data_IF_921790985175
#
_entry.id   IF_921790985175
#
_cell.length_a   1.000
_cell.length_b   1.000
_cell.length_c   1.000
_cell.angle_alpha   90.00
_cell.angle_beta   90.00
_cell.angle_gamma   90.00
#
_symmetry.space_group_name_H-M   'P 1'
#
loop_
_entity.id
_entity.type
_entity.pdbx_description
1 polymer ?
#
# COMPACT_ATOMS: atom_id res chain seq x y z
N UNK A 1 1.04 -21.73 -8.85
CA UNK A 1 0.04 -21.54 -7.19
C UNK A 1 -1.16 -22.39 -7.61
N UNK A 2 -1.46 -23.60 -7.19
CA UNK A 2 -2.49 -24.29 -7.05
C UNK A 2 -3.35 -23.64 -6.06
N UNK A 3 -4.34 -22.91 -6.23
CA UNK A 3 -5.45 -22.01 -5.42
C UNK A 3 -6.26 -23.19 -4.07
N UNK A 4 -6.49 -24.82 -5.03
CA UNK A 4 -6.67 -25.64 -4.53
C UNK A 4 -6.13 -25.91 -3.11
N UNK A 5 -4.69 -26.10 -3.21
CA UNK A 5 -4.00 -26.55 -2.23
C UNK A 5 -4.21 -25.34 -0.99
N UNK A 6 -3.85 -24.05 -0.85
CA UNK A 6 -4.62 -23.33 0.17
C UNK A 6 -5.68 -23.31 0.87
N UNK A 7 -6.53 -24.11 0.17
CA UNK A 7 -7.64 -24.64 0.63
C UNK A 7 -7.83 -25.29 2.07
N UNK A 8 -6.72 -26.26 1.83
CA UNK A 8 -6.47 -27.61 2.76
C UNK A 8 -5.67 -26.86 3.86
N UNK A 9 -6.03 -27.76 5.37
CA UNK A 9 -5.08 -27.49 5.98
C UNK A 9 -3.40 -27.75 6.42
N UNK A 10 -2.74 -26.82 6.79
CA UNK A 10 -1.37 -26.62 6.44
C UNK A 10 -0.86 -26.87 7.68
N UNK A 11 0.56 -27.37 7.86
CA UNK A 11 1.53 -27.10 8.51
C UNK A 11 2.42 -26.35 8.06
N UNK A 12 3.09 -25.22 9.60
CA UNK A 12 3.94 -23.66 8.63
C UNK A 12 5.17 -24.01 9.30
N UNK A 13 6.11 -23.77 8.86
CA UNK A 13 7.57 -23.65 9.69
C UNK A 13 8.17 -22.46 8.72
N UNK A 14 9.12 -21.79 9.62
CA UNK A 14 9.80 -20.47 9.52
C UNK A 14 11.51 -20.61 9.06
N UNK A 15 11.46 -20.15 7.83
CA UNK A 15 13.09 -20.05 8.20
C UNK A 15 13.50 -18.41 7.63
N UNK A 16 14.63 -17.84 8.24
CA UNK A 16 15.47 -16.34 7.79
C UNK A 16 16.41 -16.77 7.33
N UNK A 17 16.38 -15.61 5.92
CA UNK A 17 17.61 -16.53 5.61
C UNK A 17 18.54 -14.35 5.31
N UNK A 18 19.78 -14.42 5.52
CA UNK A 18 20.40 -13.49 5.29
C UNK A 18 20.75 -13.20 3.28
N UNK A 19 20.81 -12.26 3.01
CA UNK A 19 20.83 -11.76 1.60
C UNK A 19 21.68 -10.69 1.72
N UNK A 20 22.66 -10.63 0.92
CA UNK A 20 23.49 -9.67 0.70
C UNK A 20 22.97 -8.68 -0.37
N UNK A 21 23.29 -7.51 0.38
CA UNK A 21 22.89 -6.43 -0.88
C UNK A 21 23.47 -5.96 -1.93
N UNK A 22 24.54 -6.56 -1.88
CA UNK A 22 25.20 -6.59 -3.45
C UNK A 22 24.71 -7.38 -4.73
N UNK A 23 24.60 -8.49 -4.31
CA UNK A 23 24.24 -9.80 -5.25
C UNK A 23 23.24 -9.66 -5.01
N UNK A 24 22.05 -9.49 -4.12
CA UNK A 24 20.81 -10.17 -3.97
C UNK A 24 20.28 -11.58 -3.32
N UNK A 25 21.27 -12.34 -3.36
CA UNK A 25 21.20 -13.38 -2.89
C UNK A 25 21.75 -13.71 -1.86
N UNK A 26 21.11 -14.91 -1.46
CA UNK A 26 20.81 -15.40 0.05
C UNK A 26 22.56 -16.27 0.20
N UNK A 27 22.94 -15.82 1.32
CA UNK A 27 24.42 -16.23 1.41
C UNK A 27 24.52 -17.04 2.93
N UNK A 28 23.49 -17.16 3.57
CA UNK A 28 23.06 -18.19 4.45
C UNK A 28 21.66 -18.12 5.22
N UNK A 29 21.52 -19.17 6.65
CA UNK A 29 20.25 -18.95 7.62
C UNK A 29 20.95 -17.97 8.79
N UNK A 30 20.03 -17.79 9.06
CA UNK A 30 20.17 -16.23 10.06
C UNK A 30 19.00 -17.21 10.94
N UNK A 31 20.28 -17.91 11.77
CA UNK A 31 19.60 -18.75 13.40
C UNK A 31 19.91 -17.70 14.21
N UNK A 32 18.25 -17.94 15.37
CA UNK A 32 17.95 -16.99 16.69
C UNK A 32 16.86 -16.36 15.99
N UNK A 33 16.33 -16.11 15.30
CA UNK A 33 14.90 -15.68 15.38
C UNK A 33 13.88 -16.81 15.57
N UNK A 34 13.17 -16.18 16.67
CA UNK A 34 12.17 -16.68 17.28
C UNK A 34 10.95 -16.46 16.61
N UNK A 35 10.25 -17.73 16.80
CA UNK A 35 8.50 -17.83 16.41
C UNK A 35 7.77 -16.50 16.73
N UNK A 36 6.74 -16.29 16.51
CA UNK A 36 5.97 -15.01 16.74
C UNK A 36 5.90 -13.71 16.13
N UNK A 37 7.17 -13.51 15.17
CA UNK A 37 6.91 -11.97 14.81
C UNK A 37 6.10 -11.65 13.80
N UNK A 38 5.62 -10.64 13.42
CA UNK A 38 4.66 -9.82 12.57
C UNK A 38 5.48 -9.30 11.02
N UNK A 39 4.80 -9.28 10.24
CA UNK A 39 5.20 -8.80 8.83
C UNK A 39 3.43 -7.93 8.99
N UNK A 40 3.42 -6.85 8.49
CA UNK A 40 2.97 -5.65 7.97
C UNK A 40 3.17 -4.84 6.73
N UNK A 41 1.72 -5.05 6.18
CA UNK A 41 1.98 -4.63 4.92
C UNK A 41 0.84 -3.58 5.16
N UNK A 42 0.60 -2.61 4.52
CA UNK A 42 -0.20 -1.27 4.44
C UNK A 42 0.16 0.05 3.40
N UNK A 43 -1.19 0.12 2.51
CA UNK A 43 -0.77 0.98 1.25
C UNK A 43 -0.95 1.99 1.59
N UNK A 44 -1.50 2.65 2.50
CA UNK A 44 -1.31 4.24 2.88
C UNK A 44 -0.12 4.60 3.52
N UNK A 45 1.17 3.95 3.67
CA UNK A 45 2.00 4.19 3.85
C UNK A 45 3.35 4.27 2.76
N UNK A 46 4.14 5.08 3.10
CA UNK A 46 5.21 5.26 1.51
C UNK A 46 6.15 4.02 1.69
N UNK A 47 6.55 3.30 2.87
CA UNK A 47 7.62 2.31 2.77
C UNK A 47 6.72 0.71 2.38
N UNK A 48 5.74 1.07 2.97
CA UNK A 48 4.22 -0.29 2.07
C UNK A 48 4.73 -1.43 3.70
N UNK A 49 6.22 -1.60 3.94
CA UNK A 49 6.29 -2.96 4.57
C UNK A 49 6.91 -2.57 5.55
N UNK A 50 6.48 -3.78 6.71
CA UNK A 50 7.86 -3.78 7.90
C UNK A 50 7.63 -4.93 8.22
N UNK A 51 8.69 -5.27 9.37
CA UNK A 51 8.39 -6.54 10.07
C UNK A 51 8.76 -6.30 11.71
N UNK A 52 8.62 -6.89 13.10
CA UNK A 52 8.63 -6.97 13.91
C UNK A 52 9.12 -8.15 14.15
N UNK A 53 10.14 -8.72 14.69
CA UNK A 53 11.06 -10.37 14.90
C UNK A 53 11.70 -10.45 16.31
N UNK A 54 11.52 -11.48 16.95
CA UNK A 54 12.56 -11.41 17.83
C UNK A 54 13.77 -12.46 17.90
N UNK A 55 14.70 -11.61 18.30
CA UNK A 55 15.88 -12.51 18.18
C UNK A 55 16.80 -12.84 19.74
N UNK A 56 17.34 -14.53 19.68
CA UNK A 56 18.12 -14.76 20.62
C UNK A 56 19.48 -15.03 20.02
N UNK A 57 20.67 -13.90 20.22
CA UNK A 57 21.81 -14.39 19.73
C UNK A 57 22.45 -13.04 19.80
N UNK A 58 23.81 -13.19 19.40
CA UNK A 58 24.51 -12.28 19.57
C UNK A 58 24.20 -11.17 18.26
N UNK A 59 24.05 -9.54 18.91
CA UNK A 59 23.41 -8.85 18.07
C UNK A 59 24.59 -8.08 16.81
N UNK A 60 25.83 -8.24 17.33
CA UNK A 60 26.71 -8.50 16.25
C UNK A 60 26.56 -9.55 14.93
N UNK A 61 25.99 -9.95 14.91
CA UNK A 61 25.40 -11.13 13.69
C UNK A 61 24.60 -9.87 12.70
N UNK A 62 24.27 -8.94 13.09
CA UNK A 62 23.54 -7.75 12.18
C UNK A 62 24.24 -7.25 11.50
N UNK A 63 24.38 -7.12 10.31
CA UNK A 63 25.71 -6.43 9.43
C UNK A 63 24.50 -5.37 8.66
N UNK A 64 25.48 -4.78 7.78
CA UNK A 64 24.46 -4.62 6.07
C UNK A 64 23.92 -5.37 5.64
N UNK A 65 23.87 -6.81 5.57
CA UNK A 65 22.91 -7.59 4.93
C UNK A 65 21.63 -7.82 5.14
N UNK A 66 20.43 -7.70 4.27
CA UNK A 66 19.13 -7.55 4.65
C UNK A 66 18.72 -9.31 5.07
N UNK A 67 17.68 -9.32 5.34
CA UNK A 67 16.95 -10.40 5.98
C UNK A 67 15.74 -10.76 5.17
N UNK A 68 15.62 -12.08 4.73
CA UNK A 68 14.34 -12.38 3.95
C UNK A 68 14.20 -13.98 4.81
N UNK A 69 12.77 -13.71 5.10
CA UNK A 69 11.67 -14.61 5.57
C UNK A 69 11.10 -15.02 4.72
N UNK A 70 11.03 -16.54 5.49
CA UNK A 70 10.32 -17.75 4.20
C UNK A 70 8.97 -18.11 5.12
N UNK A 71 8.45 -18.69 4.62
CA UNK A 71 7.41 -19.72 5.47
C UNK A 71 7.45 -20.91 4.21
N UNK A 72 7.50 -21.95 5.29
CA UNK A 72 7.68 -23.33 4.29
C UNK A 72 6.62 -23.90 4.86
N UNK A 73 5.19 -24.51 4.05
CA UNK A 73 4.38 -25.16 4.10
C UNK A 73 4.39 -26.42 3.93
N UNK A 74 3.55 -27.21 4.34
CA UNK A 74 3.60 -28.97 4.08
C UNK A 74 1.81 -29.05 4.58
N UNK A 75 1.67 -29.68 3.40
CA UNK A 75 0.02 -30.72 3.36
C UNK A 75 0.28 -31.84 3.90
N UNK A 76 -1.33 -32.60 4.01
CA UNK A 76 -1.62 -33.89 4.70
C UNK A 76 -0.63 -34.93 3.90
N UNK A 77 -0.82 -34.54 2.47
CA UNK A 77 -0.52 -35.48 1.31
C UNK A 77 1.24 -35.50 1.23
N UNK A 78 1.59 -34.63 1.83
CA UNK A 78 3.08 -34.87 2.06
C UNK A 78 3.77 -33.73 0.87
N UNK A 79 3.13 -32.90 -0.22
CA UNK A 79 3.09 -31.96 -0.57
C UNK A 79 3.95 -30.12 0.01
N UNK A 80 4.55 -29.78 -0.50
CA UNK A 80 5.42 -28.80 0.60
C UNK A 80 5.47 -27.43 -0.75
N UNK A 81 5.64 -26.35 -0.05
CA UNK A 81 5.46 -25.20 -0.90
C UNK A 81 6.51 -24.30 0.14
N UNK A 82 7.33 -23.27 -0.54
CA UNK A 82 8.34 -22.26 -0.07
C UNK A 82 7.87 -20.73 -0.42
N UNK A 83 7.11 -20.56 0.58
CA UNK A 83 6.59 -19.22 -0.16
C UNK A 83 7.68 -17.78 0.70
N UNK A 84 7.97 -17.09 0.18
CA UNK A 84 8.99 -15.58 -0.01
C UNK A 84 7.80 -14.99 1.31
N UNK A 85 7.93 -14.33 2.45
CA UNK A 85 6.83 -13.33 3.27
C UNK A 85 7.46 -11.92 3.05
N UNK A 86 8.58 -11.63 2.65
CA UNK A 86 9.21 -10.36 2.55
C UNK A 86 10.51 -10.37 2.80
N UNK A 87 11.26 -9.25 2.23
CA UNK A 87 13.03 -8.88 2.50
C UNK A 87 13.09 -7.67 2.81
N UNK A 88 13.57 -7.69 3.96
CA UNK A 88 13.80 -6.42 5.30
C UNK A 88 15.10 -5.59 5.07
N UNK A 89 15.33 -4.08 5.49
CA UNK A 89 16.49 -3.66 6.45
C UNK A 89 16.15 -4.15 7.94
N UNK A 90 16.69 -4.96 8.44
CA UNK A 90 16.79 -4.74 10.24
C UNK A 90 17.39 -3.76 10.46
N UNK A 91 16.83 -2.46 11.44
CA UNK A 91 17.03 -1.71 12.56
C UNK A 91 17.84 -2.24 13.22
N UNK A 92 18.73 -0.99 14.07
CA UNK A 92 19.81 -1.29 15.04
C UNK A 92 19.35 -1.71 16.16
N UNK A 93 18.90 -3.18 16.64
CA UNK A 93 19.09 -4.22 17.45
C UNK A 93 19.03 -3.31 19.14
N UNK A 94 18.17 -2.82 19.84
CA UNK A 94 18.45 -2.46 21.19
C UNK A 94 18.27 -4.10 21.81
N UNK A 95 19.64 -4.37 22.38
CA UNK A 95 19.76 -5.51 23.14
C UNK A 95 19.11 -5.03 24.87
N UNK A 96 18.19 -6.06 25.21
CA UNK A 96 17.99 -5.97 26.94
C UNK A 96 18.43 -7.10 27.36
N UNK A 97 19.32 -7.16 28.01
CA UNK A 97 19.94 -7.81 29.13
C UNK A 97 19.17 -8.29 30.29
N UNK A 98 18.37 -9.63 30.42
CA UNK A 98 18.18 -9.80 31.59
C UNK A 98 18.37 -11.51 31.65
N UNK A 99 19.72 -11.50 32.46
CA UNK A 99 20.29 -12.95 32.53
C UNK A 99 19.89 -13.97 31.30
N UNK A 100 20.23 -15.28 31.36
CA UNK A 100 20.64 -16.13 30.00
C UNK A 100 19.58 -15.95 29.55
N UNK A 101 18.28 -15.41 29.06
CA UNK A 101 17.28 -15.84 28.45
C UNK A 101 16.68 -14.23 27.76
N UNK A 102 17.92 -13.67 27.02
CA UNK A 102 17.22 -11.89 26.80
C UNK A 102 17.03 -12.45 25.34
N UNK A 103 15.96 -11.98 25.17
CA UNK A 103 15.54 -11.93 23.50
C UNK A 103 15.37 -10.03 23.60
N UNK A 104 15.95 -10.57 21.62
CA UNK A 104 16.33 -8.41 21.39
C UNK A 104 14.96 -8.33 20.63
N UNK A 105 14.01 -7.47 20.46
CA UNK A 105 13.05 -7.08 19.38
C UNK A 105 14.05 -6.40 17.92
N UNK A 106 13.02 -7.17 16.94
CA UNK A 106 14.36 -6.75 15.87
C UNK A 106 13.09 -6.09 15.03
N UNK A 107 13.16 -4.61 15.04
CA UNK A 107 12.55 -4.10 13.63
C UNK A 107 12.56 -3.84 12.74
N UNK A 108 12.27 -3.84 11.29
CA UNK A 108 12.90 -4.19 10.13
C UNK A 108 11.87 -3.23 9.12
N UNK A 109 12.48 -2.55 7.73
CA UNK A 109 11.79 -1.69 7.46
C UNK A 109 11.71 -2.99 5.70
N UNK A 110 10.78 -2.70 5.11
CA UNK A 110 10.94 -3.29 3.20
C UNK A 110 11.72 -1.97 2.79
N UNK A 111 12.12 -2.80 1.64
CA UNK A 111 13.21 -2.39 0.58
C UNK A 111 12.59 -0.44 0.26
N UNK A 112 11.80 -0.51 0.07
CA UNK A 112 11.46 1.26 -0.54
C UNK A 112 12.39 2.12 0.49
N UNK A 113 12.49 1.95 2.09
CA UNK A 113 13.53 2.69 3.09
C UNK A 113 14.07 3.29 1.94
N UNK A 114 14.99 2.43 1.47
CA UNK A 114 16.48 2.62 1.34
C UNK A 114 16.25 3.29 0.00
N UNK A 115 15.04 3.81 -1.07
CA UNK A 115 14.90 5.05 -1.71
C UNK A 115 14.39 6.25 -0.66
N UNK A 116 13.76 5.84 0.30
CA UNK A 116 13.36 6.92 1.12
C UNK A 116 14.82 8.07 1.99
N UNK A 117 15.32 6.88 2.73
CA UNK A 117 16.78 7.61 3.21
C UNK A 117 17.27 8.55 2.02
N UNK A 118 17.48 8.01 0.99
CA UNK A 118 18.06 8.38 -0.53
C UNK A 118 17.47 9.64 -1.27
N UNK A 119 18.53 10.87 -0.82
CA UNK A 119 18.66 11.85 -1.45
C UNK A 119 19.30 12.28 -2.37
N UNK A 120 18.41 13.40 -3.16
CA UNK A 120 19.61 13.94 -4.64
C UNK A 120 20.57 14.85 -4.23
N UNK A 121 21.68 14.36 -4.50
CA UNK A 121 23.29 15.07 -3.93
C UNK A 121 23.06 15.95 -5.27
N UNK A 122 22.52 16.11 -6.22
CA UNK A 122 22.21 16.95 -7.31
C UNK A 122 21.15 17.21 -7.66
N UNK A 123 20.50 18.28 -8.31
CA UNK A 123 19.34 17.90 -9.00
C UNK A 123 19.14 17.27 -10.29
N UNK A 124 18.13 16.57 -10.31
CA UNK A 124 17.58 15.54 -11.38
C UNK A 124 16.78 15.99 -12.39
N UNK A 125 17.55 16.60 -13.48
CA UNK A 125 16.67 17.63 -14.68
C UNK A 125 16.09 16.03 -15.53
N UNK A 126 14.81 16.57 -15.61
CA UNK A 126 13.87 15.32 -16.19
C UNK A 126 13.14 15.87 -17.75
N UNK A 127 13.68 15.62 -18.91
CA UNK A 127 13.22 16.39 -20.08
C UNK A 127 12.14 16.25 -20.47
N UNK A 128 11.46 17.67 -21.27
CA UNK A 128 10.27 17.34 -22.07
C UNK A 128 10.35 16.00 -23.04
N UNK A 129 8.94 15.16 -22.88
CA UNK A 129 8.72 14.01 -23.62
C UNK A 129 9.17 12.95 -23.38
N UNK A 130 10.06 13.01 -22.26
CA UNK A 130 10.28 11.92 -20.94
C UNK A 130 9.34 11.36 -20.79
N UNK A 131 9.64 9.52 -20.27
CA UNK A 131 8.57 8.24 -19.73
C UNK A 131 8.78 8.38 -18.40
N UNK A 132 8.08 9.03 -17.72
CA UNK A 132 8.60 9.24 -15.80
C UNK A 132 8.12 7.98 -15.62
N UNK A 133 7.84 6.75 -15.88
CA UNK A 133 8.03 5.26 -15.68
C UNK A 133 9.43 4.90 -15.56
N UNK A 134 10.10 5.09 -16.80
CA UNK A 134 11.28 4.69 -17.43
C UNK A 134 12.34 5.33 -16.21
N UNK A 135 11.87 6.65 -15.86
CA UNK A 135 12.88 7.75 -14.93
C UNK A 135 12.78 7.38 -13.44
N UNK A 136 11.91 6.48 -13.14
CA UNK A 136 11.46 6.39 -11.90
C UNK A 136 12.16 5.38 -11.65
N UNK A 137 12.12 4.04 -12.69
CA UNK A 137 12.95 2.72 -12.56
C UNK A 137 14.39 2.99 -12.55
N UNK A 138 14.66 4.09 -13.68
CA UNK A 138 16.06 4.60 -12.91
C UNK A 138 16.53 4.72 -12.15
N UNK A 139 15.95 5.55 -11.14
CA UNK A 139 16.26 6.35 -9.84
C UNK A 139 16.05 5.20 -8.94
N UNK A 140 15.22 4.30 -9.26
CA UNK A 140 15.24 2.78 -8.25
C UNK A 140 16.64 2.02 -8.43
N UNK A 141 17.16 1.79 -9.74
CA UNK A 141 18.39 0.98 -9.85
C UNK A 141 19.51 2.10 -9.58
N UNK A 142 19.78 3.14 -9.72
CA UNK A 142 20.70 4.18 -8.83
C UNK A 142 20.92 3.51 -7.38
N UNK A 143 20.03 3.37 -6.68
CA UNK A 143 20.08 3.48 -5.19
C UNK A 143 20.35 1.70 -5.40
N UNK A 144 20.61 0.64 -6.45
CA UNK A 144 20.95 -0.58 -6.08
C UNK A 144 19.92 -1.70 -5.89
N UNK A 145 18.86 -1.16 -6.73
CA UNK A 145 17.20 -1.81 -6.35
C UNK A 145 16.92 -2.98 -7.70
N UNK A 146 16.58 -3.80 -7.42
CA UNK A 146 16.39 -4.74 -8.75
C UNK A 146 14.77 -4.31 -9.23
N UNK A 147 14.39 -3.91 -10.62
CA UNK A 147 12.84 -3.22 -10.89
C UNK A 147 12.54 -4.57 -11.72
N UNK A 148 11.37 -4.91 -11.49
CA UNK A 148 10.53 -5.66 -12.14
C UNK A 148 10.25 -5.08 -13.60
N UNK A 149 10.30 -6.26 -14.48
CA UNK A 149 9.62 -6.17 -15.96
C UNK A 149 8.13 -5.23 -15.62
N UNK A 150 7.96 -4.17 -16.04
CA UNK A 150 6.29 -3.27 -16.13
C UNK A 150 5.84 -3.09 -17.53
N UNK A 151 4.26 -3.09 -17.46
CA UNK A 151 3.62 -2.32 -18.49
C UNK A 151 4.20 -1.18 -19.74
N UNK A 152 3.82 -1.41 -20.56
CA UNK A 152 4.67 0.10 -21.30
C UNK A 152 3.86 1.18 -20.96
N UNK A 153 4.55 2.37 -20.45
CA UNK A 153 3.49 4.05 -20.25
C UNK A 153 3.67 4.67 -21.34
N UNK A 154 2.21 4.75 -21.78
CA UNK A 154 1.92 5.74 -22.91
C UNK A 154 2.33 7.26 -22.67
N UNK A 155 2.40 7.83 -21.63
CA UNK A 155 2.22 8.98 -21.13
C UNK A 155 4.24 9.52 -21.02
N UNK A 156 4.20 10.94 -21.62
CA UNK A 156 4.99 11.55 -21.78
C UNK A 156 5.23 13.12 -21.08
N UNK A 157 6.32 13.70 -20.61
CA UNK A 157 6.30 14.25 -19.91
C UNK A 157 6.07 15.84 -20.94
N UNK A 158 4.80 16.42 -20.79
CA UNK A 158 4.59 17.86 -21.30
C UNK A 158 5.93 18.84 -21.35
N UNK A 159 6.56 18.99 -20.04
CA UNK A 159 7.86 20.27 -20.15
C UNK A 159 8.65 19.34 -19.82
N UNK A 160 10.14 20.14 -19.21
CA UNK A 160 10.91 19.86 -18.45
C UNK A 160 10.44 19.78 -17.13
N UNK A 161 11.51 19.00 -16.30
CA UNK A 161 11.07 19.26 -14.68
C UNK A 161 12.53 19.07 -13.89
N UNK A 162 12.60 19.38 -12.40
CA UNK A 162 13.60 19.30 -11.88
C UNK A 162 12.95 18.34 -10.40
N UNK A 163 13.51 17.56 -10.03
CA UNK A 163 13.64 16.40 -8.67
C UNK A 163 14.47 16.75 -8.01
N UNK A 164 14.11 16.58 -6.60
CA UNK A 164 15.14 16.88 -5.71
C UNK A 164 15.55 18.39 -5.20
N UNK A 165 14.72 19.09 -5.24
CA UNK A 165 14.38 20.46 -5.11
C UNK A 165 13.73 21.19 -4.30
N UNK A 166 12.97 20.14 -3.70
CA UNK A 166 11.78 20.16 -2.94
C UNK A 166 11.99 20.38 -1.43
N UNK A 167 10.84 21.48 -0.39
CA UNK A 167 11.49 21.82 1.01
C UNK A 167 10.75 20.80 1.57
N UNK A 168 10.16 20.03 1.38
CA UNK A 168 9.32 19.10 2.57
C UNK A 168 10.45 17.60 2.06
N UNK A 169 10.22 16.75 3.36
CA UNK A 169 11.05 15.39 2.91
C UNK A 169 10.88 14.42 2.15
N UNK A 170 9.11 14.19 1.46
CA UNK A 170 8.44 13.48 0.54
C UNK A 170 8.96 14.17 -0.84
N UNK A 171 9.21 15.18 -1.04
CA UNK A 171 9.99 16.13 -2.39
C UNK A 171 11.98 15.71 -2.41
N UNK A 172 12.16 16.10 -1.32
CA UNK A 172 13.54 15.92 -1.15
C UNK A 172 14.06 14.61 -1.57
N UNK A 173 13.34 13.35 -0.67
CA UNK A 173 14.01 12.01 -1.41
C UNK A 173 13.73 11.55 -2.56
N UNK A 174 14.26 10.39 -3.07
CA UNK A 174 14.04 9.68 -4.08
C UNK A 174 13.08 9.04 -4.30
N UNK A 175 12.55 8.37 -2.87
CA UNK A 175 11.11 7.75 -2.97
C UNK A 175 10.03 8.80 -3.26
N UNK A 176 10.25 9.94 -3.01
CA UNK A 176 9.57 10.98 -3.19
C UNK A 176 8.65 11.07 -5.00
N UNK A 177 10.48 11.40 -4.83
CA UNK A 177 10.77 11.67 -6.95
C UNK A 177 9.74 10.40 -7.59
N UNK A 178 10.27 9.15 -7.05
CA UNK A 178 9.39 7.96 -7.70
C UNK A 178 8.20 8.15 -7.94
N UNK A 179 7.42 8.28 -6.66
CA UNK A 179 6.46 8.40 -6.38
C UNK A 179 5.37 9.57 -7.16
N UNK A 180 5.71 10.32 -7.14
CA UNK A 180 5.40 11.85 -7.91
C UNK A 180 5.53 11.27 -9.46
N UNK A 181 6.48 10.86 -10.18
CA UNK A 181 6.25 10.15 -11.70
C UNK A 181 5.73 9.46 -11.53
N UNK A 182 5.30 8.31 -10.97
CA UNK A 182 4.35 7.74 -11.01
C UNK A 182 2.52 7.81 -11.15
N UNK A 183 2.58 8.74 -9.91
CA UNK A 183 1.19 9.59 -9.92
C UNK A 183 1.07 10.79 -11.15
N UNK A 184 2.42 10.93 -11.83
CA UNK A 184 2.10 11.68 -12.89
C UNK A 184 1.62 10.96 -13.95
N UNK A 185 2.06 9.87 -14.33
CA UNK A 185 2.08 8.63 -15.24
C UNK A 185 0.30 8.18 -14.73
N UNK A 186 -0.15 8.63 -13.93
CA UNK A 186 -1.38 7.41 -13.21
C UNK A 186 -1.13 5.95 -12.88
N UNK A 187 -0.28 5.59 -12.35
CA UNK A 187 0.29 4.44 -11.94
C UNK A 187 0.14 4.90 -10.17
N UNK A 188 0.63 3.49 -9.72
CA UNK A 188 0.57 3.60 -8.02
C UNK A 188 1.98 3.77 -7.81
N UNK A 189 1.97 4.52 -6.36
CA UNK A 189 3.31 4.00 -5.57
C UNK A 189 4.01 2.85 -5.51
N UNK A 190 4.85 3.24 -5.77
CA UNK A 190 6.10 2.20 -6.19
C UNK A 190 5.83 0.76 -4.71
N UNK A 191 6.12 -0.57 -5.01
CA UNK A 191 6.21 -1.34 -4.01
C UNK A 191 7.35 -2.26 -4.30
N UNK A 192 7.38 -3.24 -3.36
CA UNK A 192 8.28 -4.60 -3.73
C UNK A 192 7.82 -6.10 -3.16
N UNK A 193 7.91 -6.64 -3.98
CA UNK A 193 7.65 -7.94 -4.17
C UNK A 193 8.22 -8.79 -2.80
N UNK A 194 7.73 -9.91 -2.48
CA UNK A 194 8.49 -10.19 -1.17
C UNK A 194 10.23 -10.54 -1.43
N UNK A 195 10.58 -10.80 -2.52
CA UNK A 195 11.64 -10.81 -2.83
C UNK A 195 12.40 -9.40 -2.92
N UNK A 196 11.61 -8.68 -2.51
CA UNK A 196 12.58 -7.17 -2.49
C UNK A 196 12.96 -6.61 -3.42
N UNK A 197 12.09 -6.95 -4.79
CA UNK A 197 12.65 -6.41 -6.42
C UNK A 197 11.44 -5.03 -6.10
N UNK A 198 11.83 -4.12 -6.62
CA UNK A 198 10.53 -2.94 -7.27
C UNK A 198 9.70 -3.17 -8.23
N UNK A 199 8.26 -3.10 -8.14
CA UNK A 199 7.30 -3.49 -9.01
C UNK A 199 6.77 -2.05 -8.65
N UNK A 200 5.98 -1.74 -10.45
CA UNK A 200 6.00 -0.28 -11.08
C UNK A 200 4.50 -0.86 -11.99
N UNK A 201 3.75 -0.71 -11.17
CA UNK A 201 2.45 -0.71 -12.10
C UNK A 201 1.26 0.32 -12.64
N UNK A 202 0.44 0.26 -13.24
CA UNK A 202 -0.42 0.98 -13.33
C UNK A 202 -2.01 0.85 -12.44
N UNK A 203 -2.62 2.12 -12.28
CA UNK A 203 -3.39 2.35 -11.42
C UNK A 203 -4.56 1.46 -12.30
N UNK A 204 -5.01 0.80 -11.56
CA UNK A 204 -6.29 0.27 -12.23
C UNK A 204 -7.65 -0.05 -11.16
N UNK A 205 -9.07 0.52 -11.76
CA UNK A 205 -10.26 0.23 -11.03
C UNK A 205 -10.38 -0.93 -10.24
N UNK A 206 -10.81 -1.09 -8.94
CA UNK A 206 -10.71 -2.55 -8.18
C UNK A 206 -12.18 -2.57 -9.16
N UNK A 207 -13.24 -2.15 -9.32
CA UNK A 207 -14.20 -2.82 -10.50
C UNK A 207 -13.66 -3.30 -12.10
N UNK A 208 -12.21 -3.04 -12.27
CA UNK A 208 -11.84 -3.92 -13.29
C UNK A 208 -10.99 -4.96 -13.14
N UNK A 209 -10.47 -5.20 -11.60
CA UNK A 209 -9.38 -5.93 -11.41
C UNK A 209 -10.61 -7.62 -11.05
N UNK A 210 -9.84 -8.46 -11.64
CA UNK A 210 -9.79 -9.71 -11.48
C UNK A 210 -10.05 -9.80 -10.01
N UNK A 211 -10.96 -10.73 -9.30
CA UNK A 211 -11.16 -11.11 -7.95
C UNK A 211 -9.60 -12.04 -7.61
N UNK A 212 -8.95 -11.53 -6.55
CA UNK A 212 -8.02 -12.60 -6.69
C UNK A 212 -7.79 -13.99 -5.93
N UNK A 213 -8.91 -13.67 -4.71
CA UNK A 213 -9.46 -14.72 -3.94
C UNK A 213 -10.93 -14.73 -3.71
N UNK A 214 -12.02 -16.03 -2.93
CA UNK A 214 -12.78 -16.03 -2.74
C UNK A 214 -12.86 -16.37 -1.35
N UNK A 215 -13.72 -15.98 -0.35
CA UNK A 215 -14.31 -16.18 0.95
C UNK A 215 -15.56 -16.60 1.04
N UNK A 216 -15.43 -17.74 1.73
CA UNK A 216 -16.80 -18.13 1.16
C UNK A 216 -17.22 -18.87 2.71
N UNK A 217 -18.32 -18.79 3.61
CA UNK A 217 -18.91 -19.41 4.69
C UNK A 217 -19.22 -21.00 4.32
N UNK A 218 -18.75 -21.62 5.27
CA UNK A 218 -19.33 -22.97 5.23
C UNK A 218 -18.17 -23.81 6.17
N UNK A 219 -17.96 -25.38 5.56
CA UNK A 219 -17.16 -26.23 6.59
C UNK A 219 -15.71 -25.65 6.39
N UNK A 220 -15.36 -25.28 4.24
CA UNK A 220 -14.28 -24.88 4.61
C UNK A 220 -13.66 -23.50 4.53
N UNK A 221 -14.75 -22.55 5.75
CA UNK A 221 -14.03 -21.31 5.31
C UNK A 221 -12.54 -21.20 6.44
N UNK A 222 -11.95 -20.23 5.67
CA UNK A 222 -10.51 -20.10 6.16
C UNK A 222 -10.43 -18.74 6.60
N UNK A 223 -11.35 -18.11 6.98
CA UNK A 223 -11.46 -16.87 7.89
C UNK A 223 -12.08 -16.84 9.23
N UNK A 224 -11.90 -16.08 9.83
CA UNK A 224 -12.62 -16.36 11.69
C UNK A 224 -13.56 -15.36 11.47
N UNK A 225 -15.26 -15.68 12.03
CA UNK A 225 -16.25 -15.76 11.46
C UNK A 225 -16.50 -14.34 12.29
N UNK A 226 -15.32 -13.80 13.35
CA UNK A 226 -15.69 -12.56 14.04
C UNK A 226 -14.76 -11.74 13.12
N UNK A 227 -15.25 -10.39 13.04
CA UNK A 227 -15.14 -9.29 11.94
C UNK A 227 -15.87 -7.92 11.88
N UNK A 228 -15.11 -7.12 12.05
CA UNK A 228 -15.59 -5.70 11.69
C UNK A 228 -16.03 -5.16 10.71
N UNK A 229 -17.76 -4.82 10.22
CA UNK A 229 -17.54 -4.09 9.28
C UNK A 229 -18.05 -2.24 9.96
N UNK A 230 -17.38 -1.57 9.11
CA UNK A 230 -17.12 -0.19 9.28
C UNK A 230 -18.01 0.26 8.46
N UNK A 231 -19.02 1.32 8.29
CA UNK A 231 -19.38 1.78 7.98
C UNK A 231 -19.69 3.97 8.08
N UNK A 232 -18.42 4.22 7.72
CA UNK A 232 -18.09 5.25 8.17
C UNK A 232 -18.66 6.46 7.57
N UNK A 233 -20.42 6.78 7.65
CA UNK A 233 -21.19 7.44 6.67
C UNK A 233 -21.34 9.07 7.48
N UNK A 234 -20.73 9.06 8.78
CA UNK A 234 -21.40 10.12 9.59
C UNK A 234 -20.38 11.46 8.84
N UNK A 235 -19.47 11.43 8.94
CA UNK A 235 -18.28 12.48 8.16
C UNK A 235 -18.32 12.65 6.58
N UNK A 236 -18.98 12.10 6.03
CA UNK A 236 -19.31 12.15 4.27
C UNK A 236 -19.57 13.23 4.31
N UNK A 237 -18.86 14.18 3.61
CA UNK A 237 -19.14 15.56 2.91
C UNK A 237 -20.84 15.51 1.89
N UNK A 238 -21.51 16.12 2.15
CA UNK A 238 -22.55 16.70 1.17
C UNK A 238 -22.61 18.02 0.60
N UNK A 239 -21.49 18.50 0.58
CA UNK A 239 -20.82 19.74 0.12
C UNK A 239 -19.52 20.11 -0.11
N UNK A 240 -19.53 20.03 -1.21
CA UNK A 240 -17.88 20.13 -1.39
C UNK A 240 -17.60 21.69 -2.29
N UNK A 241 -16.79 22.63 -1.37
CA UNK A 241 -16.25 24.16 -1.56
C UNK A 241 -15.12 24.12 -2.44
N UNK A 242 -15.21 24.38 -3.50
CA UNK A 242 -13.65 23.87 -4.20
C UNK A 242 -13.51 25.90 -4.30
N UNK A 243 -11.97 25.77 -3.87
CA UNK A 243 -11.52 27.78 -4.02
C UNK A 243 -10.05 27.62 -4.65
N UNK A 244 -10.28 27.92 -5.93
CA UNK A 244 -8.71 28.63 -6.54
C UNK A 244 -8.29 29.49 -6.24
N UNK A 245 -7.34 30.18 -5.57
CA UNK A 245 -7.04 31.37 -4.99
C UNK A 245 -5.37 31.91 -5.16
N UNK A 246 -5.51 33.09 -5.73
CA UNK A 246 -4.12 33.51 -5.96
C UNK A 246 -4.20 34.52 -4.43
N UNK A 247 -3.06 35.72 -4.81
CA UNK A 247 -2.66 36.54 -3.62
C UNK A 247 -3.69 37.84 -3.62
N UNK A 248 -4.59 37.80 -4.96
CA UNK A 248 -5.38 39.16 -4.92
C UNK A 248 -6.86 38.35 -5.36
N UNK A 249 -6.88 37.19 -5.45
CA UNK A 249 -8.41 37.00 -6.29
C UNK A 249 -8.95 35.72 -6.06
N UNK A 250 -9.91 34.95 -5.37
CA UNK A 250 -10.38 34.23 -5.19
C UNK A 250 -11.71 33.69 -6.21
N UNK A 251 -11.76 32.49 -6.78
CA UNK A 251 -12.69 31.63 -7.38
C UNK A 251 -13.38 30.76 -6.95
N UNK A 252 -14.46 30.71 -6.31
CA UNK A 252 -15.14 29.53 -5.89
C UNK A 252 -16.28 28.56 -6.53
N UNK A 253 -16.07 27.39 -6.64
CA UNK A 253 -17.29 26.66 -6.87
C UNK A 253 -17.93 26.19 -5.99
N UNK A 254 -18.85 25.35 -5.66
CA UNK A 254 -19.70 24.78 -4.91
C UNK A 254 -20.79 23.35 -5.46
N UNK A 255 -20.14 22.47 -5.32
CA UNK A 255 -21.33 21.34 -5.10
C UNK A 255 -21.97 20.35 -3.97
N UNK A 256 -23.15 20.35 -3.94
CA UNK A 256 -24.23 20.25 -3.03
C UNK A 256 -24.74 18.62 -3.79
N UNK A 257 -24.92 17.48 -2.99
CA UNK A 257 -25.90 17.11 -2.74
C UNK A 257 -27.13 16.88 -2.52
N UNK A 258 -28.20 17.07 -2.93
CA UNK A 258 -29.58 17.61 -2.70
C UNK A 258 -30.43 16.22 -3.06
N UNK A 259 -29.93 14.97 -3.84
CA UNK A 259 -30.71 13.91 -4.26
C UNK A 259 -31.45 13.59 -3.14
N UNK A 260 -32.47 12.57 -3.33
CA UNK A 260 -32.72 11.44 -2.14
C UNK A 260 -31.88 10.56 -1.73
N UNK A 261 -30.74 10.45 -2.06
CA UNK A 261 -29.57 9.74 -1.22
C UNK A 261 -29.85 9.64 0.05
N UNK A 262 -28.77 8.72 1.08
CA UNK A 262 -28.70 8.28 2.11
C UNK A 262 -27.99 9.25 2.58
N UNK A 263 -26.68 10.10 1.89
CA UNK A 263 -25.69 11.27 2.60
C UNK A 263 -26.06 12.46 1.88
N UNK A 264 -27.09 12.34 1.42
CA UNK A 264 -27.66 13.91 0.80
C UNK A 264 -27.89 14.93 2.14
N UNK A 265 -27.84 16.33 1.42
CA UNK A 265 -28.18 17.27 2.85
C UNK A 265 -30.01 16.89 2.85
N UNK A 266 -30.64 16.34 2.58
CA UNK A 266 -31.86 16.21 2.17
C UNK A 266 -32.11 15.41 3.48
N UNK A 267 -31.76 14.39 2.97
CA UNK A 267 -31.73 12.75 3.75
C UNK A 267 -31.20 12.76 5.17
N UNK A 268 -30.13 13.76 5.96
CA UNK A 268 -29.45 13.87 6.53
C UNK A 268 -30.11 15.01 7.22
N UNK A 269 -30.72 16.11 6.95
CA UNK A 269 -30.91 17.49 7.88
C UNK A 269 -30.13 18.06 7.69
N UNK A 270 -29.16 18.07 7.59
CA UNK A 270 -27.90 18.83 8.13
C UNK A 270 -26.82 19.14 6.73
N UNK A 271 -25.86 20.39 6.87
CA UNK A 271 -24.63 20.12 5.56
C UNK A 271 -23.42 20.00 6.18
N UNK A 272 -22.68 18.76 5.86
CA UNK A 272 -21.28 18.70 6.26
C UNK A 272 -20.79 19.21 4.88
N UNK A 273 -19.46 19.97 5.06
CA UNK A 273 -18.98 20.49 4.13
C UNK A 273 -17.60 20.43 4.17
N UNK A 274 -17.04 20.00 2.52
CA UNK A 274 -14.94 19.71 2.98
C UNK A 274 -14.98 20.62 2.27
N UNK A 275 -14.00 21.87 2.39
CA UNK A 275 -13.24 22.40 1.51
C UNK A 275 -11.74 22.41 1.21
N UNK A 276 -11.40 22.62 -0.43
CA UNK A 276 -10.36 22.43 -1.00
C UNK A 276 -9.81 23.10 -1.55
N UNK A 277 -8.19 24.04 -1.25
CA UNK A 277 -7.96 25.00 -1.87
C UNK A 277 -6.48 24.69 -2.84
N UNK A 278 -6.84 25.63 -3.62
CA UNK A 278 -5.77 25.21 -5.23
C UNK A 278 -5.18 26.39 -5.02
N UNK A 279 -3.89 26.55 -5.46
CA UNK A 279 -2.94 27.89 -5.36
C UNK A 279 -2.45 27.78 -7.19
N UNK A 280 -2.54 27.08 -7.60
CA UNK A 280 -2.44 26.75 -9.31
C UNK A 280 -3.69 27.21 -9.92
N UNK A 281 -3.03 28.32 -10.59
CA UNK A 281 -4.95 29.34 -11.44
C UNK A 281 -4.06 29.26 -12.74
N UNK A 282 -4.88 28.66 -13.64
CA UNK A 282 -4.17 28.78 -15.29
C UNK A 282 -4.26 30.57 -15.36
N UNK A 283 -3.94 31.00 -16.25
CA UNK A 283 -3.57 32.16 -16.46
C UNK A 283 -4.13 32.26 -17.84
N UNK A 284 -4.64 32.25 -18.27
CA UNK A 284 -5.21 32.20 -19.61
C UNK A 284 -6.78 31.75 -20.05
N UNK A 285 -7.35 31.67 -18.57
CA UNK A 285 -8.77 31.77 -18.55
C UNK A 285 -9.34 32.89 -17.61
N UNK A 286 -10.65 32.99 -18.46
CA UNK A 286 -11.34 34.33 -18.20
C UNK A 286 -11.96 33.88 -16.49
N UNK A 287 -12.57 34.88 -15.67
CA UNK A 287 -13.39 34.57 -14.10
C UNK A 287 -14.40 33.79 -14.68
N UNK A 288 -14.99 33.75 -15.25
CA UNK A 288 -16.47 32.39 -15.73
C UNK A 288 -16.12 31.59 -15.73
N UNK A 289 -14.74 31.21 -16.56
CA UNK A 289 -14.09 29.61 -16.88
C UNK A 289 -13.24 29.03 -15.47
N UNK A 290 -12.84 29.96 -14.51
CA UNK A 290 -12.18 29.36 -13.69
C UNK A 290 -13.25 28.93 -12.55
N UNK A 291 -14.48 29.89 -12.54
CA UNK A 291 -15.61 29.68 -11.87
C UNK A 291 -16.34 28.06 -12.51
N UNK A 292 -16.25 28.10 -13.11
CA UNK A 292 -16.96 26.55 -14.11
C UNK A 292 -16.02 25.60 -13.75
N UNK A 293 -14.58 25.51 -14.05
CA UNK A 293 -13.92 24.90 -13.54
C UNK A 293 -13.45 24.22 -11.96
N UNK A 294 -13.86 25.26 -11.19
CA UNK A 294 -13.94 25.40 -9.60
C UNK A 294 -15.24 24.80 -8.99
N UNK A 295 -16.54 24.85 -10.12
CA UNK A 295 -17.33 24.29 -9.96
C UNK A 295 -17.44 22.71 -10.57
N UNK A 296 -16.93 22.25 -11.93
CA UNK A 296 -16.56 20.61 -11.93
C UNK A 296 -15.91 20.39 -11.36
N UNK A 297 -14.64 20.88 -10.45
CA UNK A 297 -13.80 20.05 -9.27
C UNK A 297 -14.61 20.02 -8.18
N UNK A 298 -15.46 20.59 -7.81
CA UNK A 298 -16.37 20.60 -6.27
C UNK A 298 -17.14 19.70 -6.98
N UNK A 299 -17.75 19.18 -7.99
CA UNK A 299 -19.02 18.06 -8.60
C UNK A 299 -18.09 16.39 -8.21
N UNK A 300 -17.02 16.57 -9.32
CA UNK A 300 -15.94 15.70 -9.35
C UNK A 300 -15.45 15.27 -7.73
N UNK A 301 -14.79 15.90 -6.67
CA UNK A 301 -14.16 15.44 -5.33
C UNK A 301 -15.78 15.44 -4.55
N UNK A 302 -17.38 15.63 -4.99
CA UNK A 302 -18.53 15.26 -4.30
C UNK A 302 -18.20 13.90 -4.75
N UNK A 303 -18.42 13.74 -5.59
CA UNK A 303 -18.94 11.71 -6.39
C UNK A 303 -17.35 11.36 -5.61
N UNK A 304 -16.09 11.64 -5.55
CA UNK A 304 -15.12 11.38 -4.65
C UNK A 304 -15.62 10.60 -3.69
N UNK A 305 -16.27 11.62 -2.90
CA UNK A 305 -16.36 11.92 -1.24
C UNK A 305 -17.72 10.86 -1.10
N UNK A 306 -18.30 10.73 -1.98
CA UNK A 306 -19.49 9.88 -1.74
C UNK A 306 -18.95 8.01 -1.75
N UNK A 307 -18.12 8.02 -2.01
CA UNK A 307 -17.73 6.75 -1.86
C UNK A 307 -17.10 6.24 -0.16
N UNK A 308 -18.37 6.20 0.17
CA UNK A 308 -18.43 6.11 2.29
C UNK A 308 -16.91 4.82 2.20
N UNK A 309 -16.50 5.10 2.76
CA UNK A 309 -15.73 3.78 3.70
C UNK A 309 -15.94 3.10 4.24
N UNK A 310 -16.51 2.37 3.46
CA UNK A 310 -17.12 0.77 4.27
C UNK A 310 -15.63 0.16 4.30
N UNK A 311 -15.51 -0.26 5.08
CA UNK A 311 -13.52 -0.87 5.95
C UNK A 311 -14.50 -2.00 6.35
N UNK A 312 -13.62 -3.48 6.31
CA UNK A 312 -13.86 -4.73 6.79
C UNK A 312 -12.96 -5.29 7.12
N UNK A 313 -12.77 -5.32 8.20
CA UNK A 313 -11.65 -6.46 9.01
C UNK A 313 -11.82 -7.26 9.86
N UNK A 314 -10.77 -8.67 9.12
CA UNK A 314 -11.08 -9.72 9.18
C UNK A 314 -9.66 -10.52 9.54
N UNK A 315 -9.72 -11.63 9.97
CA UNK A 315 -8.36 -12.54 10.27
C UNK A 315 -8.72 -13.35 9.63
N UNK A 316 -8.00 -14.06 8.64
CA UNK A 316 -8.19 -15.26 7.73
C UNK A 316 -6.51 -16.11 7.99
N UNK A 317 -7.05 -17.25 7.75
CA UNK A 317 -5.94 -18.12 7.43
C UNK A 317 -4.52 -17.56 6.17
N UNK A 318 -3.79 -17.94 6.33
CA UNK A 318 -2.83 -17.67 4.69
C UNK A 318 -3.47 -17.81 3.17
N UNK A 319 -3.34 -16.64 2.67
CA UNK A 319 -3.90 -16.91 1.16
C UNK A 319 -2.82 -16.02 0.29
N UNK A 320 -2.42 -16.83 -0.83
CA UNK A 320 -1.80 -15.98 -1.45
C UNK A 320 -2.30 -14.79 -2.15
N UNK A 321 -2.29 -13.82 -1.25
CA UNK A 321 -2.97 -12.37 -1.73
C UNK A 321 -2.33 -11.29 -0.66
N UNK A 322 -2.50 -10.11 -1.73
CA UNK A 322 -1.38 -8.80 -1.24
C UNK A 322 -2.19 -7.66 -1.07
N UNK A 323 -1.72 -6.78 -0.77
CA UNK A 323 -2.32 -5.35 -0.77
C UNK A 323 -2.79 -4.31 -2.10
N UNK A 324 -3.54 -4.48 -2.15
CA UNK A 324 -4.29 -3.77 -3.40
C UNK A 324 -5.12 -4.99 -4.61
N UNK A 325 -4.83 -5.91 -3.85
CA UNK A 325 -5.80 -7.40 -4.78
C UNK A 325 -6.93 -6.79 -4.40
N UNK A 326 -7.87 -7.43 -5.11
CA UNK A 326 -9.54 -7.54 -4.56
C UNK A 326 -10.06 -8.94 -5.07
N UNK A 327 -10.74 -8.96 -3.44
CA UNK A 327 -11.56 -10.31 -2.69
C UNK A 327 -12.91 -10.58 -2.78
N UNK A 328 -13.55 -11.05 -2.76
CA UNK A 328 -14.63 -11.48 -2.90
C UNK A 328 -14.94 -11.89 -1.05
N UNK A 329 -15.96 -11.30 -0.39
CA UNK A 329 -16.75 -11.83 0.86
C UNK A 329 -17.52 -12.58 0.48
N UNK A 330 -18.35 -13.64 1.08
CA UNK A 330 -19.72 -14.23 1.25
C UNK A 330 -20.08 -14.93 2.19
N UNK A 331 -20.20 -14.11 2.99
CA UNK A 331 -20.73 -14.47 4.54
C UNK A 331 -21.73 -14.04 4.97
N UNK A 332 -23.24 -14.86 4.63
CA UNK A 332 -24.62 -14.41 4.32
C UNK A 332 -25.18 -14.30 6.51
N UNK A 333 -24.27 -15.61 7.11
CA UNK A 333 -24.90 -15.38 8.38
C UNK A 333 -24.43 -14.07 9.13
N UNK A 334 -23.26 -13.32 8.78
CA UNK A 334 -22.94 -11.99 9.09
C UNK A 334 -23.20 -10.95 8.50
N UNK A 335 -24.57 -11.17 7.77
CA UNK A 335 -24.38 -9.86 6.53
C UNK A 335 -23.39 -9.41 5.75
N UNK A 336 -22.56 -9.74 5.37
CA UNK A 336 -21.33 -9.35 4.61
C UNK A 336 -20.89 -10.33 3.48
N UNK A 337 -21.10 -9.43 2.32
CA UNK A 337 -21.39 -9.75 1.23
C UNK A 337 -20.70 -8.67 -0.27
N UNK A 338 -19.84 -9.19 -0.68
CA UNK A 338 -19.10 -8.19 -1.47
C UNK A 338 -18.18 -8.19 -2.14
N UNK A 339 -17.23 -7.15 -3.10
CA UNK A 339 -16.10 -7.23 -3.34
C UNK A 339 -15.21 -6.16 -2.14
N UNK A 340 -14.22 -6.26 -2.05
CA UNK A 340 -13.34 -5.74 -1.58
C UNK A 340 -11.47 -5.33 -1.98
N UNK A 341 -11.09 -4.20 -1.75
CA UNK A 341 -9.58 -3.96 -2.09
C UNK A 341 -9.10 -4.20 -0.88
N UNK A 342 -8.22 -4.89 -0.93
CA UNK A 342 -7.17 -5.04 0.17
C UNK A 342 -6.28 -3.80 0.53
N UNK A 343 -6.29 -2.95 1.75
CA UNK A 343 -5.37 -1.63 2.21
C UNK A 343 -4.22 -2.33 3.21
N UNK A 344 -4.56 -3.14 3.94
CA UNK A 344 -3.17 -3.62 4.75
C UNK A 344 -3.60 -5.09 5.37
N UNK A 345 -2.40 -5.34 5.09
CA UNK A 345 -2.34 -6.76 5.97
C UNK A 345 -1.10 -7.14 7.12
N UNK A 346 -1.75 -7.98 7.86
CA UNK A 346 -0.52 -7.94 9.48
C UNK A 346 -0.86 -9.57 9.35
N UNK A 347 0.91 -10.25 9.05
CA UNK A 347 0.95 -11.69 8.91
C UNK A 347 1.74 -11.94 10.09
N UNK A 348 0.78 -12.72 10.96
CA UNK A 348 1.41 -13.21 12.12
C UNK A 348 2.25 -14.62 12.23
N UNK A 349 3.78 -14.92 12.30
CA UNK A 349 4.24 -15.80 12.12
C UNK A 349 4.25 -16.46 12.96
N UNK A 350 3.36 -17.23 13.50
CA UNK A 350 2.86 -18.22 14.54
C UNK A 350 2.28 -19.65 13.43
N UNK A 351 2.22 -20.52 14.60
CA UNK A 351 1.78 -22.41 14.05
C UNK A 351 1.13 -22.25 12.74
N UNK A 352 -0.19 -21.38 12.62
CA UNK A 352 -1.20 -20.73 11.79
C UNK A 352 -1.23 -19.89 10.56
N UNK A 353 0.01 -19.54 10.59
CA UNK A 353 0.61 -18.55 9.28
C UNK A 353 -0.98 -17.52 9.61
N UNK A 354 -1.55 -17.22 10.41
CA UNK A 354 -2.66 -16.01 10.39
C UNK A 354 -2.78 -14.86 9.84
N UNK A 355 -3.35 -14.02 9.12
CA UNK A 355 -3.22 -12.78 9.08
C UNK A 355 -4.91 -11.91 8.95
N UNK A 356 -4.04 -10.95 9.55
CA UNK A 356 -5.40 -9.82 9.75
C UNK A 356 -5.46 -8.89 8.77
N UNK A 357 -6.53 -8.86 8.00
CA UNK A 357 -7.02 -8.10 7.04
C UNK A 357 -8.15 -6.64 6.81
N UNK A 358 -7.16 -5.65 6.71
CA UNK A 358 -8.24 -4.45 6.76
C UNK A 358 -8.16 -3.99 4.65
N UNK A 359 -9.62 -4.33 4.38
CA UNK A 359 -10.17 -4.62 3.29
C UNK A 359 -11.37 -3.16 2.77
N UNK A 360 -11.28 -2.31 1.45
CA UNK A 360 -12.36 -1.27 1.69
C UNK A 360 -13.32 -2.15 0.28
N UNK A 361 -14.82 -2.11 0.55
CA UNK A 361 -15.82 -2.10 -0.04
C UNK A 361 -15.58 -1.15 -1.67
N UNK A 362 -16.21 -1.20 -2.63
CA UNK A 362 -16.15 -0.76 -3.73
C UNK A 362 -17.71 -0.70 -4.22
N UNK A 363 -18.68 -0.05 -4.65
CA UNK A 363 -19.64 -0.27 -5.37
C UNK A 363 -19.43 -0.33 -6.98
N UNK A 364 -20.00 -1.72 -7.49
CA UNK A 364 -20.05 -1.65 -8.86
C UNK A 364 -20.69 -0.49 -9.17
N UNK A 365 -20.44 0.41 -10.25
CA UNK A 365 -21.23 1.62 -10.90
C UNK A 365 -22.15 1.32 -11.88
#
# INVERSE_FOLDING_TARGET
>A
MDQLHHTMPFEVTYRVMRVSRVTGMETGRFDGILDGGTISRNQDTSTVESADLEYHGDISEFGADLIRVWADLTWPDGTSESIPLGTFLPDGPQRSVNGPNSTTPVSCYGRLRELSDAHFAQPLSVPAGSNPVDVAASICRDVGLEVLPYEPCPYRTGSSMTLGMGSSDSESTKLGAVNSLLTMAGWVSARTDPMGRVSLKPYREPTEQATAWVFTEGDGARFCKEMTDERDWFDVPNQVICVYADKDHEYIGVAVDDSAGPYSTRSRGRVISRTERYSDIPKDKTRAELIAMANDKAAQLLVESRSVIHRLTFTHIYAPIGVGDVIEMHYPTGHVDGRFAIRTQTLHLTAGLSVDTEARYFERS
#
